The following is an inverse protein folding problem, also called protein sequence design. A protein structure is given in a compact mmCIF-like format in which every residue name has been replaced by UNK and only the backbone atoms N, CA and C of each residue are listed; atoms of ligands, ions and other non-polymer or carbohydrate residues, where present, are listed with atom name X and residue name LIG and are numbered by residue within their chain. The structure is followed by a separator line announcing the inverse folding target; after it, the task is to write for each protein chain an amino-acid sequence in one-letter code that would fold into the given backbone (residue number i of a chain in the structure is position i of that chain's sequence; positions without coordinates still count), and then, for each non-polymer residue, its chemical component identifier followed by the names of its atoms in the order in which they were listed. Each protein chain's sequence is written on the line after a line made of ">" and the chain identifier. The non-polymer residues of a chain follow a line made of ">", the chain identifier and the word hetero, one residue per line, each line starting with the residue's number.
data_IF_142869792438
#
_entry.id   IF_142869792438
#
_cell.length_a   1.000
_cell.length_b   1.000
_cell.length_c   1.000
_cell.angle_alpha   90.00
_cell.angle_beta   90.00
_cell.angle_gamma   90.00
#
_symmetry.space_group_name_H-M   'P 1'
#
loop_
_entity.id
_entity.type
_entity.pdbx_description
1 polymer ?
#
# COMPACT_ATOMS: atom_id res chain seq x y z
N UNK A 1 13.18 13.16 14.41
CA UNK A 1 12.06 12.65 13.98
C UNK A 1 12.12 11.08 15.14
N UNK A 2 10.54 10.97 15.31
CA UNK A 2 10.21 9.61 15.78
C UNK A 2 9.80 8.40 14.26
N UNK A 3 10.01 9.06 13.54
CA UNK A 3 9.80 8.14 12.29
C UNK A 3 10.04 8.68 10.49
N UNK A 4 10.19 8.16 9.55
CA UNK A 4 10.30 9.21 8.55
C UNK A 4 9.20 8.69 7.48
N UNK A 5 8.64 9.23 6.56
CA UNK A 5 7.91 8.91 5.67
C UNK A 5 8.58 9.27 4.00
N UNK A 6 8.04 8.20 3.04
CA UNK A 6 8.33 8.25 1.77
C UNK A 6 6.80 8.55 1.05
N UNK A 7 6.22 9.60 0.56
CA UNK A 7 5.38 9.95 -0.14
C UNK A 7 5.43 10.49 -1.51
N UNK A 8 5.13 10.24 -2.57
CA UNK A 8 4.16 9.49 -2.74
C UNK A 8 4.70 7.96 -3.04
N UNK A 9 4.12 6.62 -2.36
CA UNK A 9 4.30 5.47 -1.99
C UNK A 9 4.59 5.09 -3.21
N UNK A 10 3.81 4.19 -4.03
CA UNK A 10 3.98 3.56 -5.36
C UNK A 10 5.09 4.43 -6.24
N UNK A 11 5.15 5.45 -6.79
CA UNK A 11 6.02 5.94 -7.57
C UNK A 11 7.51 5.81 -7.20
N UNK A 12 7.43 5.31 -5.97
CA UNK A 12 8.64 6.26 -5.06
C UNK A 12 9.43 4.67 -4.09
N UNK A 13 9.04 3.73 -4.84
CA UNK A 13 9.15 2.49 -4.27
C UNK A 13 10.98 2.33 -4.20
N UNK A 14 11.42 2.83 -4.86
CA UNK A 14 13.08 3.01 -5.21
C UNK A 14 13.65 3.59 -3.97
N UNK A 15 13.10 4.84 -4.02
CA UNK A 15 13.47 5.68 -2.87
C UNK A 15 12.88 5.24 -1.42
N UNK A 16 11.92 4.68 -1.20
CA UNK A 16 11.85 4.17 0.00
C UNK A 16 12.35 2.47 0.70
N UNK A 17 12.98 2.22 -0.57
CA UNK A 17 13.75 1.14 -0.32
C UNK A 17 15.56 1.44 0.33
N UNK A 18 15.75 2.94 -0.47
CA UNK A 18 16.89 3.46 0.34
C UNK A 18 16.89 4.17 1.27
N UNK A 19 15.34 4.55 1.49
CA UNK A 19 15.81 4.88 2.91
C UNK A 19 15.33 4.13 3.82
N UNK A 20 14.77 2.62 3.80
CA UNK A 20 14.61 1.94 4.43
C UNK A 20 15.98 1.14 4.88
N UNK A 21 17.13 0.90 3.90
CA UNK A 21 17.91 0.37 4.15
C UNK A 21 18.61 1.40 4.81
N UNK A 22 19.02 2.50 4.73
CA UNK A 22 19.71 3.85 5.60
C UNK A 22 19.30 3.75 7.19
N UNK A 23 17.42 4.29 7.01
CA UNK A 23 16.96 5.02 8.21
C UNK A 23 17.44 3.95 9.71
N UNK A 24 18.09 4.85 10.56
CA UNK A 24 18.43 4.07 12.43
C UNK A 24 17.11 4.50 12.60
N UNK A 25 15.31 4.84 12.12
CA UNK A 25 14.11 5.25 12.81
C UNK A 25 13.24 4.09 11.90
N UNK A 26 12.03 3.86 12.33
CA UNK A 26 10.75 3.62 11.88
C UNK A 26 11.00 4.30 10.06
N UNK A 27 10.40 3.33 9.16
CA UNK A 27 10.44 3.94 7.63
C UNK A 27 8.60 3.72 7.44
N UNK A 28 7.86 4.56 7.22
CA UNK A 28 6.85 5.00 7.27
C UNK A 28 6.63 5.30 5.71
N UNK A 29 5.13 4.76 4.90
CA UNK A 29 5.06 5.16 3.37
C UNK A 29 3.15 5.48 3.53
N UNK A 30 3.05 6.37 2.41
CA UNK A 30 1.67 7.15 2.13
C UNK A 30 1.47 6.73 1.19
N UNK A 31 0.52 5.74 0.72
CA UNK A 31 -0.23 5.64 -0.79
C UNK A 31 -1.56 6.72 -0.91
N UNK A 32 -1.01 7.82 -1.56
CA UNK A 32 -1.25 9.09 -1.27
C UNK A 32 -3.03 8.89 -2.06
N UNK A 33 -3.89 9.94 -2.02
CA UNK A 33 -5.07 9.84 -2.69
C UNK A 33 -5.21 9.59 -4.35
N UNK A 34 -4.00 10.24 -5.11
CA UNK A 34 -3.80 9.71 -6.68
C UNK A 34 -4.15 8.48 -6.46
N UNK A 35 -2.92 7.74 -6.04
CA UNK A 35 -2.85 6.24 -6.04
C UNK A 35 -4.40 5.96 -5.65
N UNK A 36 -5.01 5.95 -4.60
CA UNK A 36 -5.84 5.50 -4.06
C UNK A 36 -7.32 5.37 -5.81
N UNK A 37 -7.07 6.95 -6.17
CA UNK A 37 -8.19 7.12 -7.18
C UNK A 37 -7.91 6.61 -8.16
N UNK A 38 -6.78 6.46 -8.97
CA UNK A 38 -6.22 5.45 -9.58
C UNK A 38 -6.53 3.70 -10.23
N UNK A 39 -6.59 3.43 -9.21
CA UNK A 39 -6.91 2.06 -8.54
C UNK A 39 -8.44 2.03 -8.84
N UNK A 40 -9.19 3.03 -8.03
CA UNK A 40 -10.40 2.96 -7.61
C UNK A 40 -11.04 3.19 -9.43
N UNK A 41 -10.88 4.11 -10.50
CA UNK A 41 -11.50 4.58 -11.45
C UNK A 41 -10.96 3.51 -12.49
N UNK A 42 -9.98 2.81 -12.38
CA UNK A 42 -9.56 1.38 -13.60
C UNK A 42 -10.07 0.22 -12.70
N UNK A 43 -10.88 -0.07 -11.45
CA UNK A 43 -11.48 -0.81 -11.27
C UNK A 43 -13.07 -0.55 -11.68
N UNK A 44 -13.68 0.47 -11.63
CA UNK A 44 -14.86 0.69 -12.00
C UNK A 44 -14.69 1.00 -13.58
N UNK A 45 -14.09 0.87 -14.36
CA UNK A 45 -13.48 0.74 -15.72
C UNK A 45 -13.54 -0.67 -16.15
N UNK A 46 -13.88 -1.70 -14.95
CA UNK A 46 -13.45 -3.09 -15.87
C UNK A 46 -11.84 -3.22 -15.80
N UNK A 47 -10.96 -2.41 -16.02
CA UNK A 47 -9.55 -2.55 -16.85
C UNK A 47 -8.56 -3.65 -15.50
N UNK A 48 -9.37 -3.65 -14.40
CA UNK A 48 -8.54 -4.48 -13.16
C UNK A 48 -9.29 -4.89 -12.57
N UNK A 49 -8.67 -5.70 -11.15
CA UNK A 49 -9.44 -6.46 -10.19
C UNK A 49 -9.18 -5.98 -9.19
N UNK A 50 -10.00 -4.94 -8.67
CA UNK A 50 -9.64 -4.23 -7.41
C UNK A 50 -9.26 -4.89 -6.26
N UNK A 51 -10.02 -5.73 -5.36
CA UNK A 51 -8.88 -6.15 -4.52
C UNK A 51 -7.98 -6.68 -4.37
N UNK A 52 -7.37 -7.31 -5.96
CA UNK A 52 -6.36 -8.12 -5.72
C UNK A 52 -5.25 -6.97 -6.54
N UNK A 53 -5.70 -5.75 -7.03
CA UNK A 53 -4.43 -4.77 -7.35
C UNK A 53 -4.46 -3.60 -5.84
N UNK A 54 -5.34 -3.42 -4.84
CA UNK A 54 -5.74 -3.03 -2.82
C UNK A 54 -4.12 -3.73 -2.77
N UNK A 55 -4.62 -5.11 -2.93
CA UNK A 55 -3.17 -5.97 -2.18
C UNK A 55 -2.01 -6.35 -3.06
N UNK A 56 -1.81 -6.29 -4.06
CA UNK A 56 -0.58 -6.25 -4.64
C UNK A 56 0.25 -4.90 -4.43
N UNK A 57 -0.15 -3.22 -4.27
CA UNK A 57 0.14 -2.80 -4.10
C UNK A 57 0.63 -1.98 -2.70
N UNK A 58 -0.25 -2.75 -1.59
CA UNK A 58 0.08 -2.80 -0.22
C UNK A 58 1.21 -3.51 -0.12
N UNK A 59 1.06 -4.95 -0.47
CA UNK A 59 2.23 -5.74 -0.35
C UNK A 59 3.67 -5.64 -1.10
N UNK A 60 3.25 -5.09 -2.24
CA UNK A 60 4.87 -4.10 -2.93
C UNK A 60 5.15 -3.22 -2.31
N UNK A 61 4.86 -2.30 -1.27
CA UNK A 61 5.26 -0.53 -0.22
C UNK A 61 5.84 -1.44 0.79
N UNK A 62 5.31 -2.84 1.11
CA UNK A 62 5.74 -3.71 2.38
C UNK A 62 7.22 -4.18 2.48
N UNK A 63 7.40 -4.14 0.96
CA UNK A 63 8.18 -5.21 0.10
C UNK A 63 9.55 -4.25 0.33
N UNK A 64 9.22 -3.09 0.01
CA UNK A 64 9.85 -2.40 -0.37
C UNK A 64 10.46 -1.34 0.81
N UNK A 65 10.19 -2.18 2.00
CA UNK A 65 10.73 -1.99 3.34
C UNK A 65 10.15 -0.95 4.34
N UNK A 66 8.63 -0.52 3.82
CA UNK A 66 7.61 0.05 4.87
C UNK A 66 7.66 -0.65 6.13
N UNK A 67 7.92 -0.08 7.17
CA UNK A 67 7.41 -0.73 8.82
C UNK A 67 6.00 -0.48 8.95
N UNK A 68 5.14 0.80 8.36
CA UNK A 68 3.85 0.83 8.04
C UNK A 68 3.20 1.73 6.91
N UNK A 69 1.95 1.45 6.42
CA UNK A 69 1.51 2.09 5.18
C UNK A 69 -0.08 2.84 5.59
N UNK A 70 -0.03 4.37 5.43
CA UNK A 70 -0.93 4.81 5.65
C UNK A 70 -1.90 4.66 3.96
N UNK A 71 -2.58 4.27 3.84
CA UNK A 71 -3.82 4.26 3.02
C UNK A 71 -5.05 4.05 3.32
N UNK A 72 -5.58 4.80 2.24
CA UNK A 72 -7.43 4.78 2.37
C UNK A 72 -7.96 3.36 2.85
N UNK A 73 -7.49 2.52 2.12
CA UNK A 73 -8.00 1.25 2.22
C UNK A 73 -7.70 0.25 3.52
N UNK A 74 -7.21 0.79 4.10
CA UNK A 74 -6.80 0.65 5.58
C UNK A 74 -8.17 -0.16 6.54
N UNK A 75 -9.06 0.78 6.30
CA UNK A 75 -10.07 -0.18 7.61
C UNK A 75 -11.07 -1.11 6.75
N UNK A 76 -10.97 -1.20 5.15
CA UNK A 76 -11.44 -2.82 4.55
C UNK A 76 -10.66 -3.30 4.43
N UNK A 77 -8.86 -3.68 4.28
CA UNK A 77 -7.91 -4.52 4.37
C UNK A 77 -7.85 -4.84 5.73
N UNK A 78 -8.11 -3.97 6.81
CA UNK A 78 -7.92 -4.49 8.04
C UNK A 78 -9.28 -5.47 8.61
N UNK A 79 -9.89 -5.05 7.77
CA UNK A 79 -11.41 -6.37 7.88
C UNK A 79 -11.08 -7.39 7.81
N UNK A 80 -10.91 -7.68 6.22
CA UNK A 80 -10.37 -8.77 4.97
C UNK A 80 -9.82 -9.36 6.05
N UNK A 81 -8.71 -8.80 6.40
CA UNK A 81 -7.70 -9.52 7.41
C UNK A 81 -7.73 -10.24 8.73
N UNK A 82 -8.71 -9.59 9.25
CA UNK A 82 -9.66 -10.31 10.57
C UNK A 82 -10.36 -10.86 10.57
N UNK A 83 -10.45 -10.99 9.42
CA UNK A 83 -11.91 -11.88 8.90
C UNK A 83 -11.31 -13.53 8.28
N UNK A 84 -10.38 -13.46 7.95
CA UNK A 84 -9.52 -14.95 7.57
C UNK A 84 -9.85 -14.52 5.98
N UNK A 85 -10.25 -13.29 5.64
CA UNK A 85 -10.80 -13.61 3.54
C UNK A 85 -9.37 -13.24 3.14
N UNK A 86 -8.95 -14.27 2.46
CA UNK A 86 -7.58 -14.18 1.49
C UNK A 86 -8.24 -12.82 0.88
N UNK A 87 -7.69 -11.66 0.96
CA UNK A 87 -7.73 -10.49 -0.18
C UNK A 87 -7.51 -10.47 -1.33
N UNK A 88 -7.34 -11.42 -2.00
CA UNK A 88 -7.61 -11.53 -3.21
C UNK A 88 -7.97 -12.90 -3.61
N UNK A 89 -8.80 -13.83 -2.98
CA UNK A 89 -9.46 -14.81 -3.43
C UNK A 89 -10.66 -14.73 -3.98
N UNK A 90 -10.59 -14.92 -5.43
CA UNK A 90 -12.55 -15.44 -6.19
C UNK A 90 -12.40 -16.60 -4.92
N UNK A 91 -13.58 -16.76 -4.54
CA UNK A 91 -14.61 -18.31 -4.20
C UNK A 91 -14.36 -19.43 -5.32
#
# INVERSE_FOLDING_TARGET
>A
ADIVMVKPAGPYLDVLAAVAEHSPIPVWAYQVSGEYAMVELAAAAGAIDRDRAIIESLVGIRRAGADAILTYWALEVGRSLRDGHNAGGAR
#
